data_IF_886555721671
#
_entry.id   IF_886555721671
#
_cell.length_a   1.000
_cell.length_b   1.000
_cell.length_c   1.000
_cell.angle_alpha   90.00
_cell.angle_beta   90.00
_cell.angle_gamma   90.00
#
_symmetry.space_group_name_H-M   'P 1'
#
loop_
_entity.id
_entity.type
_entity.pdbx_description
1 polymer ?
#
# COMPACT_ATOMS: atom_id res chain seq x y z
N UNK A 1 11.61 3.59 14.93
CA UNK A 1 10.53 4.33 15.86
C UNK A 1 11.11 4.45 17.05
N UNK A 2 11.43 5.94 17.25
CA UNK A 2 12.25 6.50 18.69
C UNK A 2 10.79 6.23 19.51
N UNK A 3 11.66 5.85 20.99
CA UNK A 3 10.93 5.67 22.33
C UNK A 3 11.40 6.63 22.90
N UNK A 4 10.82 7.40 23.70
CA UNK A 4 11.10 8.15 24.80
C UNK A 4 10.31 7.00 25.99
N UNK A 5 11.70 6.40 26.54
CA UNK A 5 11.16 5.45 27.99
C UNK A 5 10.26 6.02 28.67
N UNK A 6 10.71 7.47 29.43
CA UNK A 6 10.05 8.68 31.02
C UNK A 6 8.81 8.56 30.03
N UNK A 7 8.69 9.41 29.20
CA UNK A 7 7.13 9.79 28.60
C UNK A 7 6.63 8.56 28.58
N UNK A 8 6.43 7.83 28.19
CA UNK A 8 5.74 6.74 27.69
C UNK A 8 5.53 5.93 28.80
N UNK A 9 6.15 5.64 29.93
CA UNK A 9 5.77 5.00 31.28
C UNK A 9 4.92 5.94 32.30
N UNK A 10 5.27 7.05 31.94
CA UNK A 10 4.53 8.36 32.69
C UNK A 10 2.81 8.29 31.97
N UNK A 11 2.70 8.19 30.76
CA UNK A 11 1.34 7.93 30.30
C UNK A 11 0.57 6.37 30.21
N UNK A 12 1.45 5.41 30.45
CA UNK A 12 0.55 4.59 30.87
C UNK A 12 0.57 3.88 32.38
N UNK A 13 -0.61 2.88 32.59
CA UNK A 13 -0.66 2.65 34.13
C UNK A 13 0.34 2.04 34.55
N UNK A 14 0.31 2.04 35.86
CA UNK A 14 1.79 1.54 36.36
C UNK A 14 1.91 -0.34 36.50
N UNK A 15 0.81 -0.83 36.71
CA UNK A 15 0.46 -2.08 36.92
C UNK A 15 0.33 -2.95 35.84
N UNK A 16 0.35 -2.63 35.01
CA UNK A 16 0.43 -3.92 33.38
C UNK A 16 1.17 -4.37 32.91
N UNK A 17 1.47 -5.16 32.53
CA UNK A 17 2.53 -5.71 31.33
C UNK A 17 2.60 -5.35 30.57
N UNK A 18 3.71 -4.85 29.67
CA UNK A 18 3.86 -3.90 28.48
C UNK A 18 4.83 -4.90 27.58
N UNK A 19 4.71 -4.62 26.60
CA UNK A 19 5.62 -5.42 25.08
C UNK A 19 5.87 -4.02 24.36
N UNK A 20 7.01 -4.05 24.55
CA UNK A 20 7.58 -2.52 23.69
C UNK A 20 8.80 -3.17 22.57
N UNK A 21 7.97 -2.27 21.51
CA UNK A 21 9.18 -2.97 20.43
C UNK A 21 9.52 -2.22 19.68
N UNK A 22 11.21 -1.94 19.69
CA UNK A 22 11.75 -0.43 19.25
C UNK A 22 13.01 -0.93 17.96
N UNK A 23 13.45 0.12 17.19
CA UNK A 23 14.73 -0.17 16.52
C UNK A 23 15.96 -0.41 18.02
N UNK A 24 16.61 -1.19 17.12
CA UNK A 24 18.03 -1.91 17.83
C UNK A 24 19.69 -1.41 17.00
N UNK A 25 20.77 -1.01 18.24
CA UNK A 25 21.80 -0.73 17.17
C UNK A 25 22.94 -1.45 18.07
N UNK A 26 23.45 -2.44 17.26
CA UNK A 26 24.78 -3.27 17.69
C UNK A 26 25.70 -2.45 18.21
N UNK A 27 26.25 -1.29 17.64
CA UNK A 27 27.06 -0.36 18.47
C UNK A 27 26.91 0.27 19.46
N UNK A 28 25.50 0.02 20.12
CA UNK A 28 25.41 0.24 21.52
C UNK A 28 25.37 -0.85 22.38
N UNK A 29 25.39 -1.94 21.63
CA UNK A 29 25.47 -3.34 22.45
C UNK A 29 24.29 -4.18 22.65
N UNK A 30 23.09 -3.37 21.91
CA UNK A 30 22.38 -4.31 21.36
C UNK A 30 22.57 -5.36 20.68
N UNK A 31 21.52 -6.73 20.99
CA UNK A 31 21.12 -7.77 20.17
C UNK A 31 19.68 -7.71 19.69
N UNK A 32 19.61 -8.75 18.29
CA UNK A 32 18.32 -9.20 18.15
C UNK A 32 17.54 -9.88 19.41
N UNK A 33 15.81 -9.91 19.35
CA UNK A 33 15.25 -10.55 20.40
C UNK A 33 14.56 -10.26 21.28
N UNK A 34 13.93 -10.74 22.01
CA UNK A 34 13.32 -10.78 23.02
C UNK A 34 13.65 -10.75 24.59
N UNK A 35 13.65 -10.18 25.38
CA UNK A 35 14.53 -9.57 26.70
C UNK A 35 13.21 -9.19 27.99
N UNK A 36 13.49 -10.27 28.77
CA UNK A 36 13.35 -9.67 29.92
C UNK A 36 14.12 -8.40 30.72
N UNK A 37 12.98 -7.15 31.14
CA UNK A 37 13.65 -6.46 31.47
C UNK A 37 13.33 -6.22 33.42
N UNK A 38 14.98 -6.06 33.88
CA UNK A 38 15.01 -6.67 35.12
C UNK A 38 14.29 -5.71 36.41
N UNK A 39 13.36 -6.52 36.96
CA UNK A 39 12.74 -5.68 38.24
C UNK A 39 11.58 -4.93 37.30
N UNK A 40 11.03 -5.32 36.57
CA UNK A 40 9.99 -4.56 35.31
C UNK A 40 9.07 -5.34 35.09
N UNK A 41 7.83 -5.18 34.35
CA UNK A 41 6.81 -5.57 33.88
C UNK A 41 6.93 -5.67 32.54
N UNK A 42 8.04 -5.14 31.56
CA UNK A 42 8.55 -4.73 30.89
C UNK A 42 9.37 -5.86 29.71
N UNK A 43 8.87 -6.26 28.49
CA UNK A 43 9.06 -7.12 27.55
C UNK A 43 9.96 -6.35 26.52
N UNK A 44 11.04 -6.21 26.15
CA UNK A 44 11.80 -5.95 24.84
C UNK A 44 11.75 -5.94 24.04
N UNK A 45 11.44 -5.78 22.90
CA UNK A 45 11.39 -6.81 21.06
C UNK A 45 12.62 -5.84 20.34
N UNK A 46 13.44 -6.96 19.94
CA UNK A 46 14.07 -5.81 19.08
C UNK A 46 14.13 -7.08 17.77
N UNK A 47 13.32 -6.41 16.88
CA UNK A 47 13.02 -7.87 15.84
C UNK A 47 14.01 -7.60 14.65
N UNK A 48 13.85 -8.24 13.74
CA UNK A 48 15.42 -8.56 12.69
C UNK A 48 15.40 -7.71 12.23
N UNK A 49 17.10 -6.97 11.78
CA UNK A 49 17.18 -5.91 11.16
C UNK A 49 17.40 -6.49 9.29
N UNK A 50 17.52 -5.77 8.55
CA UNK A 50 17.77 -6.40 7.14
C UNK A 50 19.42 -6.45 7.08
N UNK A 51 19.68 -7.68 6.65
CA UNK A 51 20.86 -7.91 6.06
C UNK A 51 21.59 -7.45 4.94
N UNK A 52 20.45 -6.82 4.31
CA UNK A 52 20.82 -5.93 2.95
C UNK A 52 21.47 -4.60 3.12
N UNK A 53 21.57 -4.23 3.64
CA UNK A 53 21.63 -2.54 4.24
C UNK A 53 20.78 -1.81 5.51
N UNK A 54 20.84 -0.18 5.88
CA UNK A 54 20.87 0.38 6.54
C UNK A 54 18.69 0.13 6.36
N UNK A 55 18.77 -0.34 7.39
CA UNK A 55 17.18 -0.36 7.84
C UNK A 55 16.95 0.20 8.57
N UNK A 56 15.54 0.33 9.31
CA UNK A 56 14.39 0.99 10.41
C UNK A 56 13.39 -0.08 10.54
N UNK A 57 13.24 -0.25 12.07
CA UNK A 57 12.32 -1.01 12.40
C UNK A 57 11.16 0.67 12.82
N UNK A 58 10.58 1.27 11.57
CA UNK A 58 9.67 2.25 11.43
C UNK A 58 8.06 1.86 11.83
N UNK A 59 7.75 0.94 11.61
CA UNK A 59 6.19 0.83 11.99
C UNK A 59 5.56 1.29 13.42
N UNK A 60 4.51 1.79 13.76
CA UNK A 60 4.09 2.20 14.98
C UNK A 60 2.54 1.69 15.31
N UNK A 61 2.75 0.69 16.26
CA UNK A 61 1.88 -0.39 16.13
C UNK A 61 1.31 -0.21 17.73
N UNK A 62 0.03 -0.48 18.36
CA UNK A 62 -0.36 -0.50 19.60
C UNK A 62 -1.49 -1.55 19.95
N UNK A 63 -1.28 -2.85 20.20
CA UNK A 63 -2.33 -3.51 20.71
C UNK A 63 -2.60 -3.53 22.29
N UNK A 64 -3.80 -2.93 22.84
CA UNK A 64 -4.57 -2.78 23.84
C UNK A 64 -5.46 -4.07 23.96
N UNK A 65 -5.06 -4.61 25.50
CA UNK A 65 -6.31 -5.31 25.59
C UNK A 65 -6.59 -5.49 26.91
N UNK A 66 -7.93 -5.53 26.47
CA UNK A 66 -9.41 -5.72 28.01
C UNK A 66 -10.09 -6.40 28.20
N UNK A 67 -10.36 -6.47 29.30
CA UNK A 67 -11.73 -8.10 29.49
C UNK A 67 -12.30 -8.16 28.18
N UNK A 68 -13.27 -7.46 27.97
CA UNK A 68 -14.16 -7.73 26.79
C UNK A 68 -13.45 -7.47 25.49
N UNK A 69 -12.47 -6.97 25.13
CA UNK A 69 -12.44 -6.29 23.69
C UNK A 69 -11.00 -5.95 23.55
N UNK A 70 -10.36 -6.23 22.35
CA UNK A 70 -8.72 -6.34 21.89
C UNK A 70 -9.19 -4.69 21.03
N UNK A 71 -8.28 -3.37 21.60
CA UNK A 71 -8.15 -2.49 20.58
C UNK A 71 -6.34 -2.75 19.69
N UNK A 72 -6.84 -2.34 18.13
CA UNK A 72 -6.00 -2.54 17.55
C UNK A 72 -5.50 -0.76 16.85
N UNK A 73 -4.28 -0.44 17.03
CA UNK A 73 -3.96 1.18 17.03
C UNK A 73 -2.96 1.17 16.37
N UNK A 74 -2.94 1.40 14.73
CA UNK A 74 -2.00 1.86 13.51
C UNK A 74 -1.69 3.21 13.80
N UNK A 75 -0.84 3.79 13.37
CA UNK A 75 -0.55 5.55 13.57
C UNK A 75 0.85 5.27 13.24
N UNK A 76 1.23 6.55 12.78
CA UNK A 76 2.30 7.52 12.20
C UNK A 76 3.20 8.14 13.12
N UNK A 77 2.11 8.40 14.42
CA UNK A 77 3.61 8.40 15.46
C UNK A 77 4.22 8.06 16.36
N UNK A 78 5.49 8.03 16.50
CA UNK A 78 6.72 7.84 17.34
C UNK A 78 6.27 7.90 18.76
N UNK A 79 6.76 7.54 20.00
CA UNK A 79 6.16 7.55 21.30
C UNK A 79 7.25 8.18 21.87
N UNK A 80 7.05 9.32 21.80
CA UNK A 80 7.75 10.97 22.02
C UNK A 80 6.59 12.02 22.33
N UNK A 81 7.35 12.26 23.11
CA UNK A 81 6.05 13.75 23.61
C UNK A 81 5.96 14.72 22.21
N UNK A 82 7.02 15.04 21.52
CA UNK A 82 6.91 15.52 20.35
C UNK A 82 5.94 15.53 19.17
N UNK A 83 5.90 13.86 19.23
CA UNK A 83 5.17 13.65 18.06
C UNK A 83 3.72 13.67 18.40
N UNK A 84 3.20 13.28 19.96
CA UNK A 84 1.59 13.66 20.58
C UNK A 84 1.63 15.27 21.22
N UNK A 85 2.62 15.93 20.85
CA UNK A 85 1.80 17.58 21.32
C UNK A 85 2.03 18.31 20.73
N UNK A 86 3.10 18.26 19.42
CA UNK A 86 3.74 19.18 18.28
C UNK A 86 3.27 18.84 17.14
N UNK A 87 3.24 17.41 16.79
CA UNK A 87 3.31 17.30 15.62
C UNK A 87 1.54 17.01 15.07
N UNK A 88 1.14 16.99 13.82
CA UNK A 88 0.19 16.38 13.68
C UNK A 88 0.58 14.69 13.34
N UNK A 89 -0.46 13.61 13.81
CA UNK A 89 -0.74 12.74 13.21
C UNK A 89 -1.89 12.47 12.50
N UNK A 90 -1.62 10.86 12.18
CA UNK A 90 -3.17 9.79 12.18
C UNK A 90 -2.60 8.96 12.61
N UNK A 91 -3.96 8.42 13.48
CA UNK A 91 -4.52 7.19 14.04
C UNK A 91 -5.50 6.41 13.33
N UNK A 92 -5.29 5.52 12.81
CA UNK A 92 -6.75 4.44 12.91
C UNK A 92 -6.35 3.60 13.87
N UNK A 93 -7.48 3.28 14.59
CA UNK A 93 -8.02 2.94 15.54
C UNK A 93 -9.44 1.81 15.64
N UNK A 94 -9.51 0.39 15.76
CA UNK A 94 -10.51 -0.71 15.87
C UNK A 94 -10.75 -1.88 17.02
N UNK A 95 -11.72 -1.32 17.62
CA UNK A 95 -12.18 -2.31 18.94
C UNK A 95 -13.10 -3.66 17.69
N UNK A 96 -12.03 -5.06 18.40
CA UNK A 96 -12.83 -5.96 18.26
C UNK A 96 -13.30 -6.88 19.83
N UNK A 97 -14.45 -7.12 19.83
CA UNK A 97 -14.95 -7.75 21.35
C UNK A 97 -14.46 -9.24 21.21
N UNK A 98 -14.39 -9.50 22.34
CA UNK A 98 -14.28 -11.07 22.69
C UNK A 98 -15.21 -11.76 22.40
N UNK A 99 -14.69 -13.01 21.82
CA UNK A 99 -15.94 -14.01 21.57
C UNK A 99 -16.61 -14.33 23.34
N UNK A 100 -18.00 -14.71 23.62
CA UNK A 100 -18.52 -15.56 24.34
C UNK A 100 -18.13 -17.10 24.25
N UNK A 101 -17.92 -17.37 25.88
CA UNK A 101 -17.99 -18.93 25.66
C UNK A 101 -18.51 -19.84 25.13
N UNK A 102 -19.88 -19.25 24.48
CA UNK A 102 -21.04 -20.30 23.67
C UNK A 102 -20.76 -19.57 22.24
N UNK A 103 -19.75 -18.40 21.35
CA UNK A 103 -19.61 -18.29 20.49
C UNK A 103 -18.66 -19.40 19.78
N UNK A 104 -19.36 -20.33 18.79
CA UNK A 104 -18.19 -21.13 18.26
C UNK A 104 -17.21 -20.39 17.79
N UNK A 105 -15.62 -20.94 17.74
CA UNK A 105 -14.45 -20.63 18.10
C UNK A 105 -14.69 -20.71 16.66
N UNK A 106 -14.71 -20.03 15.27
CA UNK A 106 -14.16 -20.15 13.94
C UNK A 106 -12.45 -20.36 14.49
N UNK A 107 -12.04 -21.53 13.72
CA UNK A 107 -10.76 -22.16 13.92
C UNK A 107 -9.87 -21.03 12.99
N UNK A 108 -10.32 -20.48 11.95
CA UNK A 108 -9.97 -20.10 11.08
C UNK A 108 -9.88 -18.24 11.72
N UNK A 109 -8.48 -17.68 11.64
CA UNK A 109 -8.43 -16.32 12.17
C UNK A 109 -8.58 -15.85 10.59
N UNK A 110 -9.97 -14.41 10.97
CA UNK A 110 -10.01 -13.86 9.54
C UNK A 110 -9.12 -12.76 9.28
N UNK A 111 -8.90 -12.51 8.02
CA UNK A 111 -7.26 -12.38 7.41
C UNK A 111 -6.87 -10.88 7.89
N UNK A 112 -7.10 -9.89 8.73
CA UNK A 112 -6.98 -8.72 9.59
C UNK A 112 -6.12 -9.36 10.64
N UNK A 113 -6.82 -10.48 11.13
CA UNK A 113 -5.94 -10.90 12.44
C UNK A 113 -4.65 -12.09 12.13
N UNK A 114 -4.85 -12.73 10.95
CA UNK A 114 -4.21 -13.48 10.39
C UNK A 114 -2.65 -12.76 10.02
N UNK A 115 -2.79 -11.28 9.26
CA UNK A 115 -1.69 -10.81 8.88
C UNK A 115 -1.12 -10.22 10.46
N UNK A 116 -2.20 -10.03 11.13
CA UNK A 116 -1.41 -9.08 12.48
C UNK A 116 -0.60 -10.53 13.23
N UNK A 117 -1.39 -11.61 13.14
CA UNK A 117 -0.20 -12.78 13.88
C UNK A 117 0.79 -12.54 13.35
N UNK A 118 0.99 -12.77 12.10
CA UNK A 118 2.13 -13.09 10.87
C UNK A 118 3.19 -11.92 11.10
N UNK A 119 2.63 -10.32 10.91
CA UNK A 119 3.64 -9.54 11.85
C UNK A 119 4.28 -10.01 13.02
N UNK A 120 3.58 -10.24 13.94
CA UNK A 120 4.04 -10.21 15.23
C UNK A 120 4.90 -11.36 15.81
N UNK A 121 4.79 -12.68 14.68
CA UNK A 121 5.33 -13.98 14.57
C UNK A 121 7.07 -13.28 14.10
N UNK A 122 6.99 -12.45 13.12
CA UNK A 122 8.28 -11.89 11.54
C UNK A 122 8.78 -11.15 13.23
N UNK A 123 8.31 -10.64 13.93
CA UNK A 123 9.41 -9.73 15.35
C UNK A 123 9.56 -10.55 16.10
N UNK A 124 9.43 -11.57 16.05
CA UNK A 124 10.23 -12.89 17.36
C UNK A 124 9.01 -13.22 18.31
N UNK A 125 7.85 -12.38 18.49
CA UNK A 125 6.61 -13.04 19.27
C UNK A 125 5.97 -14.23 19.54
N UNK A 126 5.89 -14.27 20.02
CA UNK A 126 5.44 -15.85 20.76
C UNK A 126 3.94 -15.90 21.24
N UNK A 127 3.36 -16.95 22.22
CA UNK A 127 2.62 -17.07 23.31
C UNK A 127 2.42 -15.79 24.47
N UNK A 128 3.21 -14.54 24.13
CA UNK A 128 3.20 -12.93 24.74
C UNK A 128 1.85 -12.77 24.46
N UNK A 129 1.27 -12.91 23.14
CA UNK A 129 0.48 -12.14 22.38
C UNK A 129 -0.28 -12.92 21.35
N UNK A 130 0.20 -13.70 21.02
CA UNK A 130 0.00 -14.87 19.97
C UNK A 130 -1.38 -15.56 20.05
N UNK A 131 -1.38 -16.45 21.01
CA UNK A 131 -2.50 -17.44 21.97
C UNK A 131 -3.52 -16.44 22.46
N UNK A 132 -3.54 -14.81 22.11
CA UNK A 132 -4.83 -13.87 22.67
C UNK A 132 -5.60 -13.67 21.68
N UNK A 133 -5.16 -13.13 20.15
CA UNK A 133 -5.27 -13.45 19.05
C UNK A 133 -6.84 -14.07 19.09
N UNK A 134 -6.82 -15.45 18.65
CA UNK A 134 -7.95 -16.12 18.24
C UNK A 134 -9.22 -15.63 19.69
N UNK A 135 -9.30 -15.11 20.72
CA UNK A 135 -9.91 -14.85 21.41
C UNK A 135 -11.07 -13.67 21.02
N UNK A 136 -10.94 -13.19 19.69
CA UNK A 136 -11.56 -11.73 19.72
C UNK A 136 -12.32 -12.50 18.29
N UNK A 137 -13.23 -11.55 18.24
CA UNK A 137 -14.04 -11.28 16.84
C UNK A 137 -13.40 -10.18 15.92
N UNK A 138 -13.21 -10.62 14.42
CA UNK A 138 -12.43 -9.93 13.80
C UNK A 138 -13.45 -9.45 12.60
N UNK A 139 -14.33 -10.02 12.87
CA UNK A 139 -15.15 -10.38 11.60
C UNK A 139 -15.81 -8.95 10.76
N UNK A 140 -15.66 -8.59 11.84
CA UNK A 140 -15.91 -6.52 11.06
C UNK A 140 -14.65 -6.01 10.76
N UNK A 141 -13.41 -6.25 10.85
CA UNK A 141 -12.49 -5.10 10.77
C UNK A 141 -12.89 -4.40 8.88
N UNK A 142 -12.72 -3.05 9.33
CA UNK A 142 -12.75 -2.52 8.13
C UNK A 142 -11.81 -1.98 7.53
N UNK A 143 -10.67 -2.18 7.75
CA UNK A 143 -9.43 -1.89 6.97
C UNK A 143 -8.10 -3.26 6.58
N UNK A 144 -7.68 -2.81 5.29
CA UNK A 144 -6.67 -4.04 5.44
C UNK A 144 -5.38 -3.99 5.46
N UNK A 145 -4.59 -4.73 6.54
CA UNK A 145 -2.78 -4.34 6.74
C UNK A 145 -2.17 -4.54 5.49
N UNK A 146 -1.45 -3.46 5.14
CA UNK A 146 -0.25 -3.53 4.55
C UNK A 146 1.18 -3.80 5.51
N UNK A 147 1.78 -4.39 5.51
CA UNK A 147 2.95 -4.83 6.15
C UNK A 147 4.08 -4.48 5.19
N UNK A 148 5.21 -4.17 6.03
CA UNK A 148 6.68 -3.87 5.11
C UNK A 148 7.34 -4.65 6.28
N UNK A 149 8.26 -5.96 6.11
CA UNK A 149 9.19 -6.43 6.53
C UNK A 149 10.94 -6.76 5.97
N UNK A 150 11.71 -6.04 6.32
CA UNK A 150 12.47 -6.37 5.68
C UNK A 150 13.19 -7.86 5.28
N UNK A 151 13.44 -7.83 4.09
CA UNK A 151 13.88 -9.22 3.34
C UNK A 151 13.91 -8.90 1.97
N UNK A 152 14.02 -10.06 1.03
CA UNK A 152 14.12 -10.29 -0.46
C UNK A 152 13.12 -11.30 -1.05
N UNK A 153 11.90 -11.18 -1.24
CA UNK A 153 10.99 -12.01 -1.26
C UNK A 153 11.02 -12.31 -2.97
N UNK A 154 11.08 -13.45 -3.00
CA UNK A 154 11.04 -14.29 -4.21
C UNK A 154 9.94 -14.95 -4.77
N UNK A 155 9.68 -15.10 -6.14
CA UNK A 155 8.53 -14.78 -6.65
C UNK A 155 7.09 -14.62 -6.10
N UNK A 156 6.09 -14.70 -7.22
CA UNK A 156 4.89 -14.24 -6.77
C UNK A 156 4.23 -13.76 -5.39
N UNK A 157 4.00 -15.22 -4.93
CA UNK A 157 3.34 -15.24 -3.79
C UNK A 157 4.32 -15.15 -3.03
N UNK A 158 5.52 -14.50 -2.58
CA UNK A 158 5.96 -13.60 -1.41
C UNK A 158 5.96 -11.94 -1.68
N UNK A 159 6.09 -11.55 -3.03
CA UNK A 159 6.15 -10.14 -3.36
C UNK A 159 4.69 -9.67 -3.14
N UNK A 160 3.62 -10.29 -3.08
CA UNK A 160 2.34 -10.03 -2.83
C UNK A 160 1.73 -10.33 -1.29
N UNK A 161 2.82 -10.22 -0.50
CA UNK A 161 2.67 -10.46 1.26
C UNK A 161 2.69 -9.33 1.69
N UNK A 162 4.17 -8.26 1.11
CA UNK A 162 4.61 -7.01 1.68
C UNK A 162 4.58 -5.42 0.58
N UNK A 163 4.57 -4.91 1.18
CA UNK A 163 5.33 -3.43 0.91
C UNK A 163 3.86 -3.12 -0.57
N UNK A 164 5.10 -2.28 -1.75
CA UNK A 164 3.78 -1.75 -2.70
C UNK A 164 3.21 -3.46 -3.61
N UNK A 165 4.13 -4.82 -3.24
CA UNK A 165 3.49 -5.91 -3.99
C UNK A 165 1.94 -6.21 -3.00
N UNK A 166 2.22 -6.02 -1.89
CA UNK A 166 0.82 -6.14 -1.28
C UNK A 166 -0.40 -5.18 -1.56
N UNK A 167 0.05 -4.17 -1.84
CA UNK A 167 -0.55 -3.02 -2.43
C UNK A 167 -0.81 -3.17 -3.44
N UNK A 168 -0.56 -3.59 -4.49
CA UNK A 168 -1.06 -4.16 -5.81
C UNK A 168 -1.87 -4.93 -5.97
N UNK A 169 -1.54 -6.02 -4.85
CA UNK A 169 -2.96 -7.42 -5.04
C UNK A 169 -4.22 -7.10 -3.91
N UNK A 170 -4.21 -6.22 -3.65
CA UNK A 170 -5.54 -5.21 -2.62
C UNK A 170 -6.01 -4.67 -3.69
N UNK A 171 -5.39 -3.57 -4.51
CA UNK A 171 -6.28 -3.08 -5.54
C UNK A 171 -6.85 -4.28 -6.58
N UNK A 172 -5.79 -5.04 -7.17
CA UNK A 172 -6.42 -6.18 -7.88
C UNK A 172 -7.66 -6.50 -7.94
N UNK A 173 -7.80 -7.28 -6.22
CA UNK A 173 -9.37 -8.00 -6.08
C UNK A 173 -9.99 -6.90 -5.59
N UNK A 174 -9.72 -5.73 -5.48
CA UNK A 174 -11.18 -4.36 -5.35
C UNK A 174 -11.95 -4.03 -6.41
N UNK A 175 -10.66 -3.77 -7.64
CA UNK A 175 -11.34 -2.91 -9.12
C UNK A 175 -10.42 -3.04 -9.85
N UNK A 176 -10.76 -3.28 -11.34
CA UNK A 176 -10.03 -3.28 -12.65
C UNK A 176 -9.83 -1.82 -13.27
N UNK A 177 -9.18 -0.70 -12.87
CA UNK A 177 -9.39 0.58 -13.20
C UNK A 177 -7.92 0.62 -14.07
N UNK A 178 -8.34 1.20 -15.31
CA UNK A 178 -7.09 1.64 -16.39
C UNK A 178 -6.22 2.59 -16.03
N UNK A 179 -6.67 3.41 -14.78
CA UNK A 179 -5.70 4.74 -14.21
C UNK A 179 -6.00 5.32 -13.43
N UNK A 180 -4.88 5.57 -12.91
CA UNK A 180 -5.48 6.41 -10.75
C UNK A 180 -4.94 7.87 -10.81
N UNK A 181 -5.51 8.74 -10.53
CA UNK A 181 -5.05 10.08 -9.42
C UNK A 181 -4.27 9.43 -8.58
N UNK A 182 -3.14 9.61 -7.93
CA UNK A 182 -2.71 9.58 -7.23
C UNK A 182 -1.28 10.58 -6.21
N UNK A 183 -1.69 10.49 -4.91
CA UNK A 183 -0.85 11.59 -4.41
C UNK A 183 -0.96 11.14 -3.09
N UNK A 184 0.69 11.19 -2.91
CA UNK A 184 1.32 10.95 -2.00
C UNK A 184 2.16 11.80 -1.12
N UNK A 185 1.26 11.86 0.21
CA UNK A 185 1.97 12.94 1.56
C UNK A 185 3.10 12.24 2.38
N UNK A 186 4.17 12.45 2.81
CA UNK A 186 4.55 12.08 3.02
C UNK A 186 5.35 12.93 4.27
N UNK A 187 6.37 12.18 5.29
CA UNK A 187 7.09 13.14 6.56
C UNK A 187 8.52 13.12 5.82
N UNK A 188 9.33 11.88 5.11
CA UNK A 188 10.46 11.69 4.35
C UNK A 188 10.32 11.26 2.86
N UNK A 189 11.39 12.13 2.58
CA UNK A 189 11.43 11.76 0.93
C UNK A 189 12.76 11.13 0.45
N UNK A 190 12.83 10.13 0.11
CA UNK A 190 14.36 9.44 -0.31
C UNK A 190 14.77 9.90 -2.21
N UNK A 191 15.44 9.39 -2.51
CA UNK A 191 15.80 9.28 -4.00
C UNK A 191 14.87 9.00 -4.66
N UNK A 192 14.23 9.68 -5.06
CA UNK A 192 12.63 9.73 -6.06
C UNK A 192 13.02 9.62 -7.42
N UNK A 193 12.60 8.38 -8.44
CA UNK A 193 13.11 8.69 -9.40
C UNK A 193 11.83 8.12 -10.58
N UNK A 194 11.74 8.76 -11.56
CA UNK A 194 11.23 7.79 -12.58
C UNK A 194 10.76 6.62 -12.59
N UNK A 195 11.54 6.25 -12.66
CA UNK A 195 11.61 4.21 -12.48
C UNK A 195 10.70 3.82 -11.51
N UNK A 196 10.77 4.61 -10.23
CA UNK A 196 10.39 4.13 -8.72
C UNK A 196 8.73 4.51 -9.11
N UNK A 197 8.99 5.53 -9.17
CA UNK A 197 7.12 6.36 -9.91
C UNK A 197 6.28 5.70 -10.48
N UNK A 198 7.26 5.06 -11.98
CA UNK A 198 6.16 4.26 -12.68
C UNK A 198 5.64 2.64 -12.11
N UNK A 199 7.21 2.54 -11.30
CA UNK A 199 6.60 1.16 -11.30
C UNK A 199 5.61 1.00 -10.08
N UNK A 200 5.67 1.88 -8.75
CA UNK A 200 4.92 2.11 -7.71
C UNK A 200 3.14 2.65 -8.50
N UNK A 201 3.24 3.25 -9.01
CA UNK A 201 1.65 3.89 -10.14
C UNK A 201 1.33 2.51 -10.71
N UNK A 202 2.28 1.72 -11.42
CA UNK A 202 1.63 0.39 -11.46
C UNK A 202 0.70 -0.30 -10.45
N UNK A 203 2.09 -0.43 -9.55
CA UNK A 203 0.91 -1.29 -8.13
C UNK A 203 -0.37 -0.33 -7.90
N UNK A 204 -0.09 0.50 -7.73
CA UNK A 204 -1.59 1.66 -7.38
C UNK A 204 -2.66 1.17 -7.78
N UNK A 205 -2.48 0.88 -9.22
CA UNK A 205 -3.25 0.17 -10.10
C UNK A 205 -3.51 -1.32 -10.19
N UNK A 206 -3.02 -1.83 -9.31
CA UNK A 206 -3.75 -3.40 -9.03
C UNK A 206 -3.53 -4.46 -10.59
N UNK A 207 -2.65 -4.68 -11.39
CA UNK A 207 -2.72 -4.64 -12.87
C UNK A 207 -3.22 -6.44 -12.54
N UNK A 208 -3.42 -7.12 -13.41
CA UNK A 208 -3.62 -8.46 -13.69
C UNK A 208 -2.47 -9.22 -13.31
N UNK A 209 -1.30 -8.94 -13.98
CA UNK A 209 -0.20 -9.45 -14.21
C UNK A 209 0.97 -8.80 -13.64
N UNK A 210 1.93 -8.83 -12.56
CA UNK A 210 3.17 -7.94 -12.02
C UNK A 210 3.79 -7.70 -13.52
N UNK A 211 4.30 -6.34 -13.83
CA UNK A 211 4.97 -6.70 -14.70
C UNK A 211 6.34 -6.25 -14.27
N UNK A 212 6.87 -7.24 -14.57
CA UNK A 212 8.52 -7.46 -14.54
C UNK A 212 9.26 -6.17 -15.02
N UNK A 213 10.14 -5.65 -14.39
CA UNK A 213 11.24 -4.68 -14.78
C UNK A 213 11.63 -4.90 -16.02
N UNK A 214 11.81 -3.89 -16.67
CA UNK A 214 11.87 -3.90 -18.43
C UNK A 214 13.68 -4.62 -17.97
N UNK A 215 13.98 -5.36 -18.89
CA UNK A 215 15.40 -5.62 -18.90
C UNK A 215 16.24 -5.30 -20.39
N UNK A 216 15.17 -4.87 -21.27
CA UNK A 216 15.82 -4.04 -22.75
C UNK A 216 16.92 -2.66 -22.14
N UNK A 217 18.06 -2.70 -22.80
CA UNK A 217 19.13 -1.77 -22.50
C UNK A 217 18.31 -0.49 -23.42
N UNK A 218 17.57 -0.95 -23.92
CA UNK A 218 16.66 0.32 -24.90
C UNK A 218 15.76 1.20 -23.71
N UNK A 219 14.97 0.31 -23.56
CA UNK A 219 14.05 0.83 -22.93
C UNK A 219 14.51 1.89 -21.85
N UNK A 220 15.99 1.72 -21.26
CA UNK A 220 16.68 2.26 -19.91
C UNK A 220 17.35 3.04 -20.59
N UNK A 221 17.11 3.61 -21.87
CA UNK A 221 18.08 4.52 -22.68
C UNK A 221 16.61 5.88 -22.60
N UNK A 222 15.41 5.65 -22.79
CA UNK A 222 14.36 6.66 -23.30
C UNK A 222 13.57 7.10 -21.88
N UNK A 223 13.43 8.29 -21.87
CA UNK A 223 13.14 8.72 -20.53
C UNK A 223 11.72 8.22 -20.37
N UNK A 224 11.46 8.01 -19.17
CA UNK A 224 9.69 7.53 -18.90
C UNK A 224 8.99 8.55 -18.99
N UNK A 225 8.13 8.56 -19.34
CA UNK A 225 6.80 9.90 -18.86
C UNK A 225 6.87 9.50 -17.42
N UNK A 226 6.38 10.76 -16.34
CA UNK A 226 6.04 10.58 -15.44
C UNK A 226 4.23 10.28 -15.05
N UNK A 227 4.31 9.17 -14.09
CA UNK A 227 2.54 8.71 -14.14
C UNK A 227 1.63 10.08 -13.85
N UNK A 228 0.18 9.85 -13.15
CA UNK A 228 -0.25 10.88 -12.77
C UNK A 228 0.22 10.88 -11.03
N UNK A 229 1.26 11.18 -10.70
CA UNK A 229 1.47 10.99 -9.04
C UNK A 229 2.24 12.69 -8.65
N UNK A 230 1.24 13.29 -7.75
CA UNK A 230 1.67 13.78 -6.80
C UNK A 230 2.57 13.91 -5.77
N UNK A 231 3.25 14.24 -5.22
CA UNK A 231 3.75 14.62 -3.84
C UNK A 231 3.93 15.78 -3.42
N UNK A 232 3.18 15.24 -1.95
CA UNK A 232 2.88 16.40 -0.78
C UNK A 232 4.42 16.55 0.33
N UNK A 233 4.89 17.26 0.45
CA UNK A 233 6.09 17.41 1.01
C UNK A 233 6.21 18.99 1.31
N UNK A 234 6.35 19.43 2.68
CA UNK A 234 6.60 20.85 3.37
C UNK A 234 7.54 21.39 2.21
N UNK A 235 7.75 22.54 2.08
CA UNK A 235 8.47 24.14 2.05
C UNK A 235 9.28 24.41 3.03
N UNK A 236 10.75 25.09 2.77
CA UNK A 236 11.72 25.17 3.54
C UNK A 236 10.74 26.56 4.30
N UNK A 237 9.67 27.58 3.04
CA UNK A 237 9.22 28.62 3.84
C UNK A 237 7.82 27.84 4.71
N UNK A 238 7.24 26.68 4.15
CA UNK A 238 6.09 26.25 5.45
C UNK A 238 6.42 25.80 6.55
N UNK A 239 7.97 25.39 6.64
CA UNK A 239 9.06 25.06 8.06
C UNK A 239 8.95 26.46 9.01
N UNK A 240 9.56 27.54 8.08
CA UNK A 240 9.97 28.50 8.57
C UNK A 240 9.12 29.13 9.27
N UNK A 241 7.72 29.86 8.78
CA UNK A 241 6.66 29.99 8.95
C UNK A 241 5.52 29.24 9.86
N UNK A 242 6.14 27.71 10.59
CA UNK A 242 5.21 26.96 11.04
C UNK A 242 5.51 27.66 12.74
N UNK A 243 4.22 26.87 13.83
CA UNK A 243 4.44 27.72 14.98
C UNK A 243 5.55 27.35 15.81
N UNK A 244 6.50 26.08 15.70
CA UNK A 244 7.46 25.73 15.65
C UNK A 244 8.69 25.59 15.31
N UNK A 245 8.67 26.17 13.98
CA UNK A 245 9.79 26.41 13.28
C UNK A 245 10.73 25.24 13.29
N UNK A 246 11.86 25.47 13.24
CA UNK A 246 12.98 24.07 13.12
C UNK A 246 12.59 23.00 14.34
N UNK A 247 12.14 23.68 15.93
CA UNK A 247 11.57 22.23 16.53
C UNK A 247 10.23 21.64 16.13
N UNK A 248 9.80 22.09 15.30
CA UNK A 248 8.28 21.02 14.28
C UNK A 248 8.81 20.03 13.65
N UNK A 249 10.56 20.56 12.75
CA UNK A 249 10.64 19.93 12.03
C UNK A 249 11.38 18.60 11.89
N UNK A 250 11.33 18.27 13.47
CA UNK A 250 12.03 17.22 13.97
C UNK A 250 11.89 15.91 12.89
N UNK A 251 10.38 15.39 12.98
CA UNK A 251 10.15 14.40 11.96
C UNK A 251 10.30 14.35 10.32
N UNK A 252 10.56 15.39 10.12
CA UNK A 252 10.79 16.11 8.24
C UNK A 252 11.98 15.54 7.96
N UNK A 253 11.73 14.55 7.22
CA UNK A 253 13.45 14.39 6.22
C UNK A 253 13.52 14.44 5.13
N UNK A 254 14.43 14.98 4.58
CA UNK A 254 15.09 15.00 2.97
C UNK A 254 16.24 15.77 2.92
N UNK A 255 17.13 14.76 1.64
CA UNK A 255 18.35 15.97 1.87
C UNK A 255 18.14 16.06 0.23
N UNK A 256 18.94 17.24 0.88
CA UNK A 256 19.33 18.45 -0.78
C UNK A 256 19.82 17.72 -1.53
N UNK A 257 20.85 17.01 -1.48
CA UNK A 257 21.32 15.66 -2.26
C UNK A 257 20.68 14.84 -2.97
N UNK A 258 19.64 14.69 -2.62
CA UNK A 258 18.78 13.68 -3.12
C UNK A 258 17.60 15.05 -4.19
N UNK A 259 17.41 16.26 -3.92
CA UNK A 259 16.68 16.94 -4.72
C UNK A 259 17.33 17.39 -5.84
N UNK A 260 18.65 17.45 -5.78
CA UNK A 260 19.31 18.30 -6.60
C UNK A 260 19.66 16.89 -7.96
N UNK A 261 20.00 15.91 -7.37
CA UNK A 261 19.64 14.86 -8.40
C UNK A 261 19.08 15.07 -9.75
N UNK A 262 19.38 15.42 -11.26
CA UNK A 262 18.80 15.65 -12.56
C UNK A 262 17.98 14.68 -12.82
N UNK A 263 17.65 13.44 -12.08
CA UNK A 263 16.02 12.65 -12.00
C UNK A 263 15.16 12.67 -11.37
N UNK A 264 15.12 13.78 -10.27
CA UNK A 264 14.12 14.08 -9.57
C UNK A 264 13.38 15.23 -10.04
N UNK A 265 11.97 14.17 -10.67
CA UNK A 265 10.56 15.45 -10.74
C UNK A 265 10.53 16.39 -10.20
N UNK A 266 10.72 17.50 -9.70
CA UNK A 266 10.23 18.50 -9.30
C UNK A 266 9.11 19.36 -9.64
N UNK A 267 8.49 18.66 -10.78
CA UNK A 267 7.16 19.41 -11.32
C UNK A 267 6.14 18.57 -10.34
N UNK A 268 6.11 17.54 -9.80
CA UNK A 268 5.12 16.82 -9.03
C UNK A 268 4.95 17.16 -7.53
N UNK A 269 5.70 18.10 -7.52
CA UNK A 269 6.00 18.62 -5.78
C UNK A 269 5.02 19.69 -5.63
N UNK A 270 4.10 19.55 -4.52
CA UNK A 270 3.15 20.28 -3.67
C UNK A 270 3.16 21.10 -2.20
N UNK A 271 2.77 22.26 -1.78
CA UNK A 271 3.01 22.29 -0.91
C UNK A 271 2.33 21.63 0.29
N UNK A 272 2.54 21.13 1.52
CA UNK A 272 2.50 20.47 2.52
C UNK A 272 1.78 21.67 3.23
N UNK A 273 0.47 21.91 3.45
CA UNK A 273 0.17 22.89 4.75
C UNK A 273 -1.05 21.91 5.40
N UNK A 274 -1.07 21.67 6.79
CA UNK A 274 -1.92 21.66 7.55
C UNK A 274 -2.98 22.01 7.91
N UNK A 275 -4.21 21.37 7.98
CA UNK A 275 -5.92 22.04 8.25
C UNK A 275 -5.81 22.96 9.72
N UNK A 276 -4.46 22.71 10.04
CA UNK A 276 -4.57 23.38 11.87
C UNK A 276 -2.84 24.12 11.61
N UNK A 277 -3.41 25.28 11.33
CA UNK A 277 -3.04 26.86 11.01
C UNK A 277 -0.77 26.27 12.07
N UNK A 278 -0.28 26.41 10.87
CA UNK A 278 1.08 26.38 11.28
C UNK A 278 1.67 25.28 12.38
N UNK A 279 0.75 23.96 12.08
CA UNK A 279 1.15 23.03 12.56
C UNK A 279 1.99 21.90 11.56
N UNK A 280 3.20 21.62 11.98
CA UNK A 280 3.72 20.48 11.00
C UNK A 280 3.19 18.74 11.02
N UNK A 281 3.50 18.42 10.03
CA UNK A 281 2.55 16.87 9.84
C UNK A 281 3.69 15.67 9.74
N UNK A 282 3.55 14.66 10.70
CA UNK A 282 4.55 13.91 10.37
C UNK A 282 3.69 12.44 10.39
N UNK A 283 2.46 12.73 9.36
CA UNK A 283 1.17 12.13 8.94
C UNK A 283 2.34 11.21 7.14
N UNK A 284 1.29 10.15 6.97
CA UNK A 284 2.04 9.37 5.64
C UNK A 284 0.57 9.43 5.25
N UNK A 285 0.23 9.75 4.00
CA UNK A 285 -0.96 9.35 2.84
C UNK A 285 -0.67 8.76 1.95
N UNK A 286 -1.14 7.76 1.16
CA UNK A 286 -1.20 7.77 -0.16
C UNK A 286 -2.78 8.09 -0.56
N UNK A 287 -3.78 8.76 -1.44
CA UNK A 287 -4.77 9.18 -2.09
C UNK A 287 -4.74 8.54 -3.42
N UNK A 288 -5.60 7.59 -3.37
CA UNK A 288 -5.74 6.79 -5.18
C UNK A 288 -7.00 7.65 -5.22
N UNK A 289 -7.41 7.83 -6.84
CA UNK A 289 -9.05 7.87 -6.94
C UNK A 289 -8.93 6.95 -8.27
N UNK A 290 -9.57 6.64 -8.75
CA UNK A 290 -9.96 5.79 -9.63
C UNK A 290 -10.16 7.05 -11.08
N UNK A 291 -9.30 6.95 -12.18
CA UNK A 291 -10.08 7.61 -13.35
C UNK A 291 -11.05 6.75 -14.15
N UNK A 292 -12.05 7.00 -14.15
CA UNK A 292 -13.00 6.22 -15.49
C UNK A 292 -12.93 7.21 -16.61
N UNK A 293 -12.42 6.03 -17.86
CA UNK A 293 -13.13 6.51 -19.00
C UNK A 293 -13.92 7.35 -19.42
N UNK A 294 -14.00 8.22 -20.37
CA UNK A 294 -15.43 8.98 -20.98
C UNK A 294 -16.04 7.92 -21.17
N UNK A 295 -17.28 8.34 -22.06
CA UNK A 295 -18.15 7.39 -22.44
C UNK A 295 -17.50 7.55 -23.95
N UNK A 296 -16.95 8.48 -24.25
CA UNK A 296 -16.26 8.64 -26.13
C UNK A 296 -15.29 7.20 -25.66
N UNK A 297 -14.18 6.83 -24.51
CA UNK A 297 -12.93 6.26 -24.43
C UNK A 297 -13.62 4.49 -24.64
N UNK A 298 -14.79 4.63 -23.64
CA UNK A 298 -15.52 3.32 -23.40
C UNK A 298 -16.02 2.77 -24.93
N UNK A 299 -16.75 3.83 -25.47
CA UNK A 299 -16.79 3.21 -27.08
C UNK A 299 -16.14 3.03 -27.93
N UNK A 300 -14.64 3.41 -27.47
CA UNK A 300 -13.43 3.17 -28.58
C UNK A 300 -12.56 2.41 -28.40
N UNK A 301 -13.10 1.82 -26.81
CA UNK A 301 -12.83 0.38 -26.48
C UNK A 301 -13.31 -0.88 -27.11
N UNK A 302 -14.83 -0.51 -26.83
CA UNK A 302 -15.38 -1.28 -27.29
C UNK A 302 -15.70 -1.67 -28.60
N UNK A 303 -15.33 -0.74 -29.49
CA UNK A 303 -15.17 -0.76 -31.30
C UNK A 303 -13.74 -1.69 -31.09
N UNK A 304 -12.75 -1.72 -30.24
CA UNK A 304 -11.41 -2.28 -30.43
C UNK A 304 -11.46 -3.61 -30.18
N UNK A 305 -11.95 -3.91 -28.96
CA UNK A 305 -12.27 -5.02 -28.71
C UNK A 305 -13.32 -5.64 -29.64
N UNK A 306 -14.10 -5.62 -30.38
CA UNK A 306 -15.15 -5.94 -31.52
C UNK A 306 -14.55 -6.27 -32.36
N UNK A 307 -13.43 -5.57 -33.29
CA UNK A 307 -12.31 -6.04 -34.15
C UNK A 307 -11.54 -6.84 -34.05
N UNK A 308 -10.37 -6.69 -32.63
CA UNK A 308 -10.15 -7.92 -32.38
C UNK A 308 -10.70 -9.22 -32.38
N UNK A 309 -11.86 -9.82 -31.47
CA UNK A 309 -12.86 -10.73 -31.74
C UNK A 309 -13.11 -10.90 -33.10
N UNK A 310 -13.21 -10.33 -33.96
CA UNK A 310 -13.68 -10.45 -35.50
C UNK A 310 -12.00 -11.04 -36.11
N UNK A 311 -11.39 -9.68 -35.71
CA UNK A 311 -9.80 -11.06 -36.29
C UNK A 311 -9.36 -12.42 -35.83
N UNK A 312 -9.69 -12.49 -34.55
CA UNK A 312 -9.80 -13.67 -34.19
C UNK A 312 -10.37 -15.00 -34.70
N UNK A 313 -11.69 -14.23 -34.96
CA UNK A 313 -12.25 -15.08 -35.48
C UNK A 313 -11.98 -15.57 -36.82
N UNK A 314 -11.65 -14.77 -37.72
CA UNK A 314 -10.89 -14.67 -39.41
C UNK A 314 -9.92 -15.86 -39.08
N UNK A 315 -8.73 -15.28 -37.88
CA UNK A 315 -7.97 -15.99 -37.67
C UNK A 315 -8.04 -17.94 -37.50
N UNK A 316 -9.11 -17.85 -37.03
CA UNK A 316 -9.65 -19.25 -36.71
C UNK A 316 -10.29 -20.14 -37.82
N UNK A 317 -10.77 -19.33 -38.35
CA UNK A 317 -11.77 -19.86 -39.80
C UNK A 317 -10.45 -20.47 -40.99
N UNK A 318 -9.14 -19.26 -40.90
CA UNK A 318 -8.19 -19.95 -42.38
C UNK A 318 -7.28 -20.97 -41.50
N UNK A 319 -6.98 -21.07 -40.03
CA UNK A 319 -6.43 -22.01 -39.37
C UNK A 319 -7.29 -23.44 -40.01
N UNK A 320 -8.61 -23.33 -39.54
CA UNK A 320 -9.46 -24.39 -39.75
C UNK A 320 -9.41 -25.03 -42.04
N UNK A 321 -9.75 -24.06 -42.32
CA UNK A 321 -9.62 -24.08 -43.67
C UNK A 321 -8.08 -24.72 -44.05
N UNK A 322 -6.95 -24.34 -43.69
CA UNK A 322 -5.83 -25.13 -43.90
C UNK A 322 -5.73 -26.72 -43.50
N UNK A 323 -6.30 -26.90 -42.24
CA UNK A 323 -6.30 -28.03 -41.99
C UNK A 323 -7.11 -28.96 -42.71
N UNK A 324 -8.02 -28.54 -43.65
CA UNK A 324 -9.33 -29.42 -44.44
C UNK A 324 -8.37 -29.44 -45.69
N UNK A 325 -8.09 -28.24 -46.20
CA UNK A 325 -6.96 -28.07 -47.56
C UNK A 325 -6.23 -29.32 -47.80
N UNK A 326 -5.85 -30.25 -46.59
CA UNK A 326 -4.88 -30.95 -46.67
C UNK A 326 -5.57 -32.68 -46.77
N UNK A 327 -6.75 -32.83 -46.63
CA UNK A 327 -7.47 -33.86 -46.61
C UNK A 327 -8.32 -33.55 -48.41
N UNK A 328 -7.58 -34.10 -49.48
CA UNK A 328 -8.96 -34.52 -50.80
C UNK A 328 -9.58 -34.94 -50.79
N UNK A 329 -10.94 -34.71 -49.80
CA UNK A 329 -12.21 -35.71 -50.16
C UNK A 329 -13.13 -34.16 -49.58
N UNK A 330 -13.44 -33.58 -49.34
CA UNK A 330 -14.49 -32.45 -48.97
C UNK A 330 -15.19 -31.69 -50.04
N UNK A 331 -16.21 -32.16 -50.42
CA UNK A 331 -17.16 -31.38 -51.46
C UNK A 331 -17.85 -29.84 -50.83
N UNK A 332 -17.94 -29.09 -51.88
CA UNK A 332 -19.06 -27.16 -51.54
C UNK A 332 -20.18 -27.43 -50.57
N UNK A 333 -20.67 -28.62 -50.23
CA UNK A 333 -21.87 -28.78 -49.16
C UNK A 333 -21.77 -28.60 -47.88
N UNK A 334 -20.36 -28.62 -46.90
CA UNK A 334 -20.30 -28.43 -46.02
C UNK A 334 -19.90 -27.21 -45.70
N UNK A 335 -20.34 -26.59 -45.79
CA UNK A 335 -19.48 -25.05 -45.38
C UNK A 335 -20.83 -24.13 -44.82
N UNK A 336 -21.80 -24.84 -45.12
CA UNK A 336 -23.10 -24.00 -44.99
C UNK A 336 -23.85 -24.41 -43.77
N UNK A 337 -23.73 -25.51 -42.71
CA UNK A 337 -24.52 -25.60 -41.58
C UNK A 337 -23.72 -26.10 -40.67
N UNK A 338 -22.47 -26.21 -40.12
CA UNK A 338 -21.96 -25.81 -39.20
C UNK A 338 -22.02 -24.81 -37.98
N UNK A 339 -23.44 -24.80 -37.46
CA UNK A 339 -23.99 -24.37 -36.41
C UNK A 339 -23.76 -24.87 -35.37
N UNK A 340 -22.63 -25.13 -34.85
CA UNK A 340 -21.84 -25.43 -33.63
C UNK A 340 -22.06 -24.36 -32.77
N UNK A 341 -22.96 -25.03 -31.64
CA UNK A 341 -23.61 -25.38 -30.72
C UNK A 341 -22.34 -26.37 -30.00
N UNK A 342 -21.61 -25.39 -30.00
CA UNK A 342 -20.43 -25.76 -28.87
C UNK A 342 -20.58 -24.75 -27.70
N UNK A 343 -21.22 -25.39 -26.73
CA UNK A 343 -21.14 -25.02 -25.29
C UNK A 343 -20.12 -24.89 -24.85
N UNK A 344 -19.93 -23.90 -25.22
CA UNK A 344 -18.46 -23.20 -24.10
C UNK A 344 -19.16 -23.28 -22.60
N UNK A 345 -19.24 -24.12 -22.12
CA UNK A 345 -19.30 -24.13 -20.26
C UNK A 345 -18.24 -23.57 -19.96
N UNK A 346 -17.90 -22.54 -19.29
CA UNK A 346 -16.98 -22.21 -18.44
C UNK A 346 -16.04 -23.20 -17.64
N UNK A 347 -16.42 -24.02 -17.78
CA UNK A 347 -15.50 -25.22 -17.06
C UNK A 347 -14.42 -25.92 -17.95
N UNK A 348 -14.22 -25.68 -19.25
CA UNK A 348 -13.01 -25.81 -20.08
C UNK A 348 -12.12 -24.71 -20.27
N UNK A 349 -12.02 -23.94 -19.23
CA UNK A 349 -10.79 -22.50 -19.14
C UNK A 349 -10.25 -23.29 -17.71
N UNK A 350 -10.48 -24.06 -16.86
CA UNK A 350 -10.03 -24.05 -15.24
C UNK A 350 -9.45 -25.32 -15.05
N UNK A 351 -8.52 -25.99 -15.92
CA UNK A 351 -7.81 -26.64 -15.76
C UNK A 351 -6.49 -26.61 -16.28
N UNK A 352 -5.62 -25.90 -15.55
CA UNK A 352 -4.47 -25.75 -15.20
C UNK A 352 -4.03 -25.03 -13.62
N UNK A 353 -4.91 -24.60 -13.10
CA UNK A 353 -4.33 -24.40 -11.78
C UNK A 353 -5.46 -24.80 -10.63
N UNK A 354 -5.37 -26.18 -10.14
CA UNK A 354 -5.34 -26.92 -8.83
C UNK A 354 -4.35 -27.14 -8.11
N UNK A 355 -4.21 -25.66 -7.31
CA UNK A 355 -3.35 -26.41 -6.19
C UNK A 355 -3.93 -25.21 -5.07
N UNK A 356 -4.57 -25.92 -4.07
CA UNK A 356 -5.02 -25.77 -3.03
C UNK A 356 -4.48 -24.25 -2.10
N UNK A 357 -5.08 -23.43 -2.12
CA UNK A 357 -5.21 -22.78 -0.56
C UNK A 357 -6.60 -21.72 -0.66
N UNK A 358 -6.86 -21.84 0.34
CA UNK A 358 -8.60 -21.87 0.58
C UNK A 358 -8.70 -20.52 0.98
N UNK A 359 -9.72 -20.14 0.06
CA UNK A 359 -10.33 -18.88 -0.03
C UNK A 359 -11.24 -18.35 1.13
N UNK A 360 -11.11 -18.56 2.40
CA UNK A 360 -12.02 -17.53 3.10
C UNK A 360 -11.60 -15.64 3.06
N UNK A 361 -11.82 -15.59 2.00
CA UNK A 361 -12.32 -14.20 1.76
C UNK A 361 -13.71 -14.04 1.79
N UNK A 362 -14.64 -13.53 2.73
CA UNK A 362 -15.79 -13.68 2.64
C UNK A 362 -15.86 -12.02 1.47
N UNK A 363 -16.55 -12.43 -0.15
CA UNK A 363 -17.75 -11.75 -0.67
C UNK A 363 -16.78 -10.19 -1.24
N UNK A 364 -16.13 -10.36 -1.79
CA UNK A 364 -15.35 -8.66 -2.32
C UNK A 364 -15.63 -9.55 -3.68
N UNK A 365 -16.88 -10.11 -4.07
CA UNK A 365 -17.06 -9.72 -5.77
C UNK A 365 -17.26 -7.83 -5.99
N UNK A 366 -16.54 -8.01 -6.71
CA UNK A 366 -16.18 -6.36 -7.36
C UNK A 366 -17.15 -5.55 -6.87
N UNK A 367 -16.85 -4.90 -5.89
CA UNK A 367 -18.25 -3.90 -5.52
C UNK A 367 -17.94 -2.66 -6.61
N UNK A 368 -18.73 -2.91 -7.74
CA UNK A 368 -18.78 -1.87 -8.41
C UNK A 368 -19.30 -0.15 -7.93
N UNK A 369 -19.25 -0.14 -6.89
CA UNK A 369 -19.10 1.06 -6.04
C UNK A 369 -18.18 1.48 -5.66
N UNK A 370 -16.68 0.97 -5.57
CA UNK A 370 -15.62 1.61 -5.27
C UNK A 370 -15.14 2.30 -6.37
N UNK A 371 -14.61 3.56 -5.95
CA UNK A 371 -14.00 4.84 -6.64
C UNK A 371 -12.91 5.68 -6.35
N UNK A 372 -12.66 5.04 -5.04
CA UNK A 372 -10.55 4.87 -4.82
C UNK A 372 -10.14 4.43 -3.93
N UNK A 373 -9.29 4.82 -3.31
CA UNK A 373 -8.68 3.90 -1.90
C UNK A 373 -7.81 5.51 -1.25
N UNK A 374 -7.62 4.97 0.06
CA UNK A 374 -6.74 5.57 0.96
C UNK A 374 -5.83 4.59 1.79
N UNK A 375 -4.58 4.84 1.91
CA UNK A 375 -3.63 4.27 2.72
C UNK A 375 -3.58 5.41 3.94
N UNK A 376 -3.02 4.91 5.11
CA UNK A 376 -2.26 5.89 6.24
C UNK A 376 -1.57 4.33 6.53
N UNK A 377 -0.15 5.10 7.31
CA UNK A 377 0.67 4.20 8.61
C UNK A 377 1.97 5.10 8.55
N UNK A 378 2.96 4.13 8.28
CA UNK A 378 3.89 4.51 8.68
C UNK A 378 4.98 4.79 7.43
N UNK A 379 4.50 4.22 6.56
CA UNK A 379 5.70 4.37 5.26
C UNK A 379 5.65 5.57 4.75
N UNK A 380 6.42 6.24 4.72
CA UNK A 380 7.11 6.96 3.70
C UNK A 380 7.19 6.90 2.58
N UNK A 381 7.56 7.55 1.30
CA UNK A 381 7.12 7.30 0.17
C UNK A 381 8.35 7.40 -0.41
N UNK A 382 9.13 5.95 -0.07
CA UNK A 382 10.58 5.49 -0.45
C UNK A 382 10.83 4.21 -0.62
N UNK A 383 11.58 3.96 -1.36
CA UNK A 383 12.07 2.34 -1.88
C UNK A 383 12.62 1.45 -0.90
N UNK A 384 12.42 2.00 0.51
CA UNK A 384 12.88 1.10 1.92
C UNK A 384 12.09 1.00 2.20
N UNK A 385 11.24 1.62 2.04
CA UNK A 385 9.54 1.57 3.32
C UNK A 385 9.07 0.37 2.17
N UNK A 386 8.81 1.08 0.95
CA UNK A 386 7.69 -0.03 0.15
C UNK A 386 8.14 -0.88 -0.69
N UNK A 387 10.01 -1.26 -0.78
CA UNK A 387 9.97 -2.16 -1.76
C UNK A 387 10.62 -2.12 -2.73
N UNK A 388 11.31 -2.62 -3.73
CA UNK A 388 11.54 -2.01 -4.96
C UNK A 388 11.67 -3.53 -5.68
N UNK A 389 11.19 -3.61 -7.07
CA UNK A 389 11.31 -5.12 -7.62
C UNK A 389 12.31 -4.76 -8.68
N UNK A 390 13.04 -6.17 -8.71
CA UNK A 390 13.78 -6.30 -9.29
C UNK A 390 14.00 -8.32 -9.86
N UNK A 391 14.83 -8.52 -11.00
CA UNK A 391 15.27 -10.06 -11.06
C UNK A 391 15.74 -10.69 -10.68
N UNK A 392 15.43 -11.48 -9.71
CA UNK A 392 16.48 -12.32 -8.54
C UNK A 392 17.72 -13.14 -9.72
N UNK A 393 18.81 -13.13 -9.54
CA UNK A 393 19.84 -13.12 -10.33
C UNK A 393 20.14 -15.04 -9.74
N UNK A 394 19.61 -15.41 -9.20
CA UNK A 394 19.59 -16.44 -8.85
C UNK A 394 18.34 -17.84 -9.77
N UNK A 395 17.06 -17.47 -9.10
CA UNK A 395 15.75 -18.04 -9.54
C UNK A 395 15.39 -17.55 -10.74
N UNK A 396 15.74 -16.25 -11.03
CA UNK A 396 15.44 -15.40 -12.41
C UNK A 396 13.90 -15.13 -11.97
N UNK A 397 13.17 -15.23 -11.08
CA UNK A 397 11.65 -15.00 -10.54
C UNK A 397 11.74 -13.05 -10.63
N UNK A 398 10.55 -12.74 -10.07
CA UNK A 398 10.37 -11.39 -9.48
C UNK A 398 11.01 -11.53 -8.36
N UNK A 399 11.49 -10.23 -7.67
CA UNK A 399 11.88 -9.87 -6.50
C UNK A 399 11.90 -8.81 -5.93
N UNK A 400 10.91 -8.40 -4.76
CA UNK A 400 11.02 -7.70 -4.06
C UNK A 400 11.65 -7.18 -2.90
N UNK A 401 12.97 -6.41 -2.71
CA UNK A 401 13.66 -5.83 -1.65
C UNK A 401 13.27 -4.83 -0.81
N UNK A 402 12.81 -5.33 0.43
CA UNK A 402 12.80 -4.37 1.08
C UNK A 402 13.42 -4.14 3.00
N UNK A 403 13.55 -2.67 3.37
CA UNK A 403 14.50 -2.24 4.08
C UNK A 403 14.01 -2.25 5.63
N UNK A 404 12.99 -1.09 5.81
CA UNK A 404 12.37 -0.87 6.91
C UNK A 404 11.30 -1.88 6.81
N UNK A 405 10.88 -1.79 8.81
CA UNK A 405 9.98 -2.42 9.26
C UNK A 405 8.83 -1.34 8.64
N UNK A 406 7.46 -1.67 8.25
CA UNK A 406 6.47 -0.19 8.47
C UNK A 406 5.34 -1.17 8.03
N UNK A 407 4.10 -0.47 8.76
CA UNK A 407 2.74 -0.89 8.64
C UNK A 407 1.61 0.10 8.83
N UNK A 408 0.88 -0.27 8.22
CA UNK A 408 -0.24 0.64 7.85
C UNK A 408 -1.69 -0.03 7.11
N UNK A 409 -3.10 0.47 7.07
CA UNK A 409 -3.52 0.46 7.08
C UNK A 409 -4.24 0.67 5.15
N UNK A 410 -5.39 -0.06 4.28
CA UNK A 410 -5.37 0.41 3.20
C UNK A 410 -7.39 0.50 3.63
N UNK A 411 -8.03 1.23 3.29
CA UNK A 411 -9.52 1.49 3.21
C UNK A 411 -9.94 1.59 1.44
N UNK A 412 -10.71 0.78 1.24
CA UNK A 412 -11.67 1.24 -0.07
C UNK A 412 -12.48 2.70 -0.05
N UNK A 413 -12.71 3.19 -1.07
CA UNK A 413 -13.22 4.42 -0.71
C UNK A 413 -14.83 3.93 -1.97
N UNK A 414 -15.95 4.23 -1.30
CA UNK A 414 -17.15 3.50 -1.97
C UNK A 414 -17.74 4.95 -2.35
N UNK A 415 -18.32 4.72 -4.02
CA UNK A 415 -19.31 5.70 -3.98
C UNK A 415 -20.23 6.57 -3.61
N UNK A 416 -20.43 7.41 -3.14
CA UNK A 416 -21.71 8.31 -2.99
C UNK A 416 -23.03 8.37 -3.86
N UNK A 417 -24.26 8.51 -3.29
CA UNK A 417 -25.62 8.45 -4.00
C UNK A 417 -25.48 9.76 -4.96
N UNK A 418 -24.86 10.73 -4.85
CA UNK A 418 -24.89 11.57 -5.68
C UNK A 418 -23.68 12.02 -6.62
N UNK A 419 -22.76 11.04 -6.88
CA UNK A 419 -21.93 11.03 -7.60
C UNK A 419 -21.34 11.20 -8.80
N UNK A 420 -23.15 10.84 -9.51
CA UNK A 420 -23.34 10.74 -11.40
C UNK A 420 -23.53 12.08 -11.25
N UNK A 421 -24.45 13.33 -10.52
CA UNK A 421 -24.94 14.36 -10.42
C UNK A 421 -23.46 15.58 -10.76
N UNK A 422 -22.20 15.09 -9.61
CA UNK A 422 -21.17 15.95 -9.23
C UNK A 422 -19.81 15.95 -10.52
N UNK A 423 -19.59 15.09 -10.96
CA UNK A 423 -18.75 14.90 -11.94
C UNK A 423 -18.48 15.79 -13.36
N UNK A 424 -20.04 16.87 -13.63
CA UNK A 424 -19.67 17.37 -14.88
C UNK A 424 -19.44 19.24 -13.94
N UNK A 425 -19.12 19.29 -13.04
CA UNK A 425 -19.00 20.64 -12.56
C UNK A 425 -16.90 20.72 -12.46
N UNK A 426 -16.44 20.80 -13.15
CA UNK A 426 -15.17 20.63 -13.28
C UNK A 426 -14.48 22.30 -12.98
N UNK A 427 -15.76 23.07 -12.44
CA UNK A 427 -14.48 24.58 -12.64
C UNK A 427 -14.35 24.92 -10.83
N UNK A 428 -14.89 24.12 -9.73
CA UNK A 428 -14.37 24.34 -8.88
C UNK A 428 -13.38 23.66 -7.95
N UNK A 429 -11.95 23.72 -7.48
CA UNK A 429 -11.14 23.06 -6.81
C UNK A 429 -11.59 22.37 -5.77
N UNK A 430 -12.55 21.29 -5.93
CA UNK A 430 -13.43 20.61 -4.72
C UNK A 430 -12.14 19.64 -4.43
N UNK A 431 -12.76 19.34 -2.96
CA UNK A 431 -11.56 18.31 -2.35
C UNK A 431 -12.11 16.83 -2.04
N UNK A 432 -12.10 16.46 -3.53
CA UNK A 432 -12.82 15.09 -3.82
C UNK A 432 -13.08 14.17 -2.53
N UNK A 433 -11.72 14.07 -1.94
CA UNK A 433 -11.48 12.71 -0.94
C UNK A 433 -12.23 13.05 0.52
N UNK A 434 -12.43 14.41 1.28
CA UNK A 434 -12.74 14.78 1.95
C UNK A 434 -14.40 14.76 1.22
N UNK A 435 -14.76 14.92 0.41
CA UNK A 435 -16.32 14.97 0.13
C UNK A 435 -16.72 13.63 -0.18
N UNK A 436 -15.87 12.47 0.07
CA UNK A 436 -16.06 10.97 0.00
C UNK A 436 -15.56 10.71 1.83
N UNK A 437 -15.14 11.50 2.55
CA UNK A 437 -15.51 11.24 4.11
C UNK A 437 -13.52 10.69 3.98
N UNK A 438 -13.01 10.61 3.45
CA UNK A 438 -11.44 10.84 3.72
C UNK A 438 -10.76 11.55 4.87
N UNK A 439 -10.42 11.68 5.55
CA UNK A 439 -9.98 12.17 7.20
C UNK A 439 -8.70 12.93 6.75
N UNK A 440 -8.02 13.74 5.44
CA UNK A 440 -6.93 14.11 5.07
C UNK A 440 -6.67 15.45 6.28
N UNK A 441 -5.90 15.57 6.45
CA UNK A 441 -5.13 16.30 7.24
C UNK A 441 -4.46 17.77 7.02
N UNK A 442 -4.33 17.59 5.65
CA UNK A 442 -3.99 19.28 4.59
C UNK A 442 -5.23 19.48 4.30
N UNK A 443 -4.32 20.93 3.70
CA UNK A 443 -5.63 21.74 2.72
C UNK A 443 -5.46 21.12 1.31
N UNK A 444 -6.53 20.50 0.39
CA UNK A 444 -6.53 20.00 -0.81
C UNK A 444 -7.94 20.97 -1.71
N UNK A 445 -6.80 21.12 -2.73
CA UNK A 445 -6.63 20.52 -3.67
C UNK A 445 -4.68 21.23 -3.16
N UNK A 446 -4.21 20.18 -3.03
CA UNK A 446 -2.35 20.97 -2.47
C UNK A 446 -1.66 21.50 -3.96
N UNK A 447 -1.23 23.13 -3.23
CA UNK A 447 -1.15 23.96 -4.50
C UNK A 447 0.43 23.02 -5.07
N UNK A 448 0.55 23.69 -5.90
CA UNK A 448 1.94 23.80 -6.58
C UNK A 448 3.09 24.38 -5.77
N UNK A 449 4.29 23.88 -5.52
CA UNK A 449 5.76 24.90 -5.10
C UNK A 449 5.30 25.93 -6.00
N UNK A 450 5.46 27.34 -6.10
CA UNK A 450 6.27 28.49 -6.52
C UNK A 450 7.86 28.02 -7.10
N UNK A 451 8.25 28.79 -8.58
CA UNK A 451 9.33 28.68 -8.79
C UNK A 451 10.59 29.20 -7.51
N UNK A 452 10.30 29.93 -6.45
CA UNK A 452 11.43 30.37 -5.36
C UNK A 452 10.76 29.31 -4.38
N UNK A 453 10.10 28.36 -4.76
CA UNK A 453 9.88 27.47 -2.94
C UNK A 453 10.83 26.16 -3.65
N UNK A 454 12.10 25.92 -2.35
CA UNK A 454 12.36 24.62 -1.61
C UNK A 454 11.96 24.05 -0.76
N UNK A 455 12.45 22.50 -1.26
CA UNK A 455 11.45 21.69 0.17
C UNK A 455 12.64 21.78 1.33
N UNK A 456 11.88 21.68 2.38
CA UNK A 456 12.74 21.71 3.85
C UNK A 456 13.55 20.47 3.79
N UNK A 457 15.04 20.99 3.95
CA UNK A 457 15.95 19.81 4.21
C UNK A 457 16.22 19.84 5.56
N UNK A 458 16.48 18.65 6.39
CA UNK A 458 17.07 18.14 7.04
C UNK A 458 18.44 18.38 7.11
N UNK A 459 18.93 19.15 8.61
CA UNK A 459 20.50 19.43 8.64
C UNK A 459 20.90 17.84 9.28
N UNK A 460 21.91 17.03 8.05
CA UNK A 460 22.26 15.83 8.57
C UNK A 460 22.01 14.93 9.93
N UNK A 461 21.63 13.85 9.27
CA UNK A 461 21.76 12.75 10.21
C UNK A 461 23.21 12.17 10.10
#
# INVERSE_FOLDING_TARGET
MTIEFSWLLENLPKNISIVVAKHWDPENGDSQGVFCIPNTNILLVHPPMSSMGHGCFHAKLMILIYDEWIRVVISSANLISHDWEISENIVFIQDFPRYNENNIINNDLHLFAKELKDYLLAMGLKSHIIDKLPQYDYSKAKAIIIPSIPGAYKGIDDVKKYGHGRLSQIVKNICEYEDVELECQSSSLGSITPEFLNEFYRSAKGPSQPSQPSQSPQALQQPQPLPPITIVFPTNKTVLNSKYTFAGAGPLCFSKKCYEQITFPKEILRKCESNRNGILMHTKFLLARFIRPSPDQLEEKRLLEQEQNRQIKINKRKIIKNKYDSDESATDSDVADVDIQETITEENILDLSQDTVTDDVHDVQGDNNIVGWYYCGSHNFTESAWGKLNVSRDTKEIQLKIYNWELGIFLPITKLRDDDDKENNIGEQRDWFRDHGVPVSYKRPPNPYEESDIPWFSLGW
#
